data_IF_347058145669
#
_entry.id   IF_347058145669
#
_cell.length_a   1.000
_cell.length_b   1.000
_cell.length_c   1.000
_cell.angle_alpha   90.00
_cell.angle_beta   90.00
_cell.angle_gamma   90.00
#
_symmetry.space_group_name_H-M   'P 1'
#
loop_
_entity.id
_entity.type
_entity.pdbx_description
1 polymer ?
#
# COMPACT_ATOMS: atom_id res chain seq x y z
N UNK A 1 11.86 1.26 10.67
CA UNK A 1 13.38 1.48 9.56
C UNK A 1 12.99 2.80 9.14
N UNK A 2 13.82 3.89 8.78
CA UNK A 2 13.85 5.14 8.18
C UNK A 2 12.78 5.51 7.40
N UNK A 3 12.72 4.54 6.12
CA UNK A 3 11.47 4.98 5.35
C UNK A 3 10.30 4.65 5.61
N UNK A 4 9.94 3.55 6.30
CA UNK A 4 8.54 3.42 7.25
C UNK A 4 8.18 4.30 8.20
N UNK A 5 8.91 4.82 9.09
CA UNK A 5 8.90 5.83 9.92
C UNK A 5 8.61 7.42 9.44
N UNK A 6 9.43 7.62 8.15
CA UNK A 6 9.57 8.93 7.28
C UNK A 6 7.77 8.87 6.38
N UNK A 7 7.72 7.64 6.25
CA UNK A 7 6.21 7.83 5.33
C UNK A 7 5.10 7.90 6.16
N UNK A 8 5.24 7.89 7.62
CA UNK A 8 3.98 7.65 8.61
C UNK A 8 3.74 8.98 9.23
N UNK A 9 5.01 9.89 9.43
CA UNK A 9 5.16 11.25 9.71
C UNK A 9 4.29 12.07 8.64
N UNK A 10 4.88 11.83 7.35
CA UNK A 10 4.96 12.69 6.19
C UNK A 10 3.20 13.14 5.86
N UNK A 11 2.69 11.37 6.41
CA UNK A 11 1.27 11.63 6.12
C UNK A 11 0.58 12.10 7.23
N UNK A 12 0.95 11.82 8.81
CA UNK A 12 0.51 12.09 9.85
C UNK A 12 0.44 13.62 9.66
N UNK A 13 1.17 14.37 9.80
CA UNK A 13 1.20 15.91 9.59
C UNK A 13 1.18 16.39 8.26
N UNK A 14 0.26 15.91 7.60
CA UNK A 14 -0.09 16.81 6.51
C UNK A 14 1.02 17.21 5.78
N UNK A 15 2.05 16.42 5.64
CA UNK A 15 3.08 17.01 5.18
C UNK A 15 3.44 16.38 3.77
N UNK A 16 2.50 15.70 3.09
CA UNK A 16 2.11 14.63 1.48
C UNK A 16 2.01 15.45 0.48
N UNK A 17 1.51 17.07 0.67
CA UNK A 17 1.36 17.56 -0.56
C UNK A 17 2.55 18.96 -0.30
N UNK A 18 3.42 18.17 0.40
CA UNK A 18 4.67 19.56 0.32
C UNK A 18 5.94 18.77 0.08
N UNK A 19 6.26 18.84 -1.08
CA UNK A 19 7.60 18.36 -1.39
C UNK A 19 8.78 18.76 -0.77
N UNK A 20 8.68 20.13 0.28
CA UNK A 20 9.80 20.62 0.92
C UNK A 20 9.55 19.73 2.33
N UNK A 21 8.60 18.95 2.80
CA UNK A 21 8.91 18.14 3.82
C UNK A 21 9.79 17.60 4.31
N UNK A 22 10.59 17.05 5.44
CA UNK A 22 11.80 16.26 5.62
C UNK A 22 11.49 15.25 5.35
N UNK A 23 10.49 15.02 5.22
CA UNK A 23 9.94 13.32 5.29
C UNK A 23 9.48 12.70 3.79
N UNK A 24 9.16 14.13 3.10
CA UNK A 24 9.11 13.86 1.54
C UNK A 24 9.77 12.42 1.00
N UNK A 25 10.83 12.37 0.98
CA UNK A 25 11.66 11.23 0.12
C UNK A 25 10.40 10.48 0.38
N UNK A 26 10.18 9.91 1.86
CA UNK A 26 9.91 8.50 1.50
C UNK A 26 8.53 7.73 0.68
N UNK A 27 7.69 8.73 0.42
CA UNK A 27 6.27 9.19 -0.54
C UNK A 27 7.27 8.82 -1.87
N UNK A 28 8.38 9.52 -2.32
CA UNK A 28 9.20 9.31 -3.89
C UNK A 28 10.21 7.83 -3.66
N UNK A 29 10.20 7.42 -2.61
CA UNK A 29 11.38 6.53 -2.54
C UNK A 29 9.74 5.27 -3.29
N UNK A 30 8.59 5.33 -2.93
CA UNK A 30 8.30 4.65 -3.39
C UNK A 30 8.05 4.52 -4.58
N UNK A 31 7.38 5.64 -5.32
CA UNK A 31 7.11 6.17 -6.89
C UNK A 31 8.63 5.65 -7.34
N UNK A 32 9.80 5.87 -6.94
CA UNK A 32 11.17 5.33 -7.40
C UNK A 32 11.28 3.52 -7.64
N UNK A 33 10.59 2.69 -6.74
CA UNK A 33 10.64 1.22 -6.81
C UNK A 33 9.69 0.87 -7.40
N UNK A 34 8.92 1.11 -7.80
CA UNK A 34 7.19 0.66 -8.04
C UNK A 34 7.63 -0.05 -9.60
N UNK A 35 8.31 0.51 -10.12
CA UNK A 35 8.84 -0.60 -11.46
C UNK A 35 9.78 -1.97 -11.32
N UNK A 36 10.70 -1.67 -10.94
CA UNK A 36 12.27 -2.26 -10.53
C UNK A 36 11.79 -3.15 -9.60
N UNK A 37 11.72 -2.49 -8.50
CA UNK A 37 12.23 -3.26 -7.25
C UNK A 37 10.68 -3.35 -6.16
N UNK A 38 9.69 -3.97 -6.92
CA UNK A 38 8.17 -3.96 -6.30
C UNK A 38 8.17 -5.06 -4.87
N UNK A 39 9.01 -5.91 -4.81
CA UNK A 39 9.40 -6.49 -3.80
C UNK A 39 9.89 -5.79 -2.38
N UNK A 40 10.53 -4.55 -2.56
CA UNK A 40 10.84 -3.27 -1.35
C UNK A 40 9.68 -3.02 -0.79
N UNK A 41 8.48 -2.37 -2.10
CA UNK A 41 7.39 -1.28 -1.77
C UNK A 41 6.53 -2.53 -1.06
N UNK A 42 6.70 -3.83 -1.04
CA UNK A 42 5.57 -4.84 -0.66
C UNK A 42 6.07 -5.07 0.51
N UNK A 43 7.23 -5.24 0.87
CA UNK A 43 7.62 -5.26 2.34
C UNK A 43 7.73 -4.25 3.17
N UNK A 44 7.52 -2.83 2.54
CA UNK A 44 7.83 -1.46 3.67
C UNK A 44 6.27 -1.38 3.25
N UNK A 45 5.19 -1.42 2.49
CA UNK A 45 3.65 -1.51 3.21
C UNK A 45 3.11 -2.50 4.25
N UNK A 46 3.74 -3.51 4.18
CA UNK A 46 3.01 -4.66 5.38
C UNK A 46 3.84 -4.03 6.76
N UNK A 47 5.04 -3.31 6.39
CA UNK A 47 5.65 -3.05 7.63
C UNK A 47 5.07 -1.55 8.29
N UNK A 48 4.58 -0.47 7.38
CA UNK A 48 4.11 0.45 7.76
C UNK A 48 2.60 -0.18 8.39
N UNK A 49 1.73 -1.27 7.64
CA UNK A 49 0.50 -1.81 8.64
C UNK A 49 -0.06 -2.21 9.98
N UNK A 50 1.69 -2.64 10.35
CA UNK A 50 2.06 -3.60 11.42
C UNK A 50 2.44 -2.36 12.34
N UNK A 51 2.40 -0.95 11.84
CA UNK A 51 3.03 0.21 12.61
C UNK A 51 2.58 0.95 13.47
N UNK A 52 1.11 1.26 12.12
CA UNK A 52 0.06 2.33 12.04
C UNK A 52 -0.88 1.59 11.61
N UNK A 53 -2.60 2.37 12.64
CA UNK A 53 -4.12 2.17 12.27
C UNK A 53 -4.35 3.44 11.64
N UNK A 54 -3.80 4.26 11.22
CA UNK A 54 -3.89 5.51 11.00
C UNK A 54 -4.56 5.86 9.58
N UNK A 55 -6.04 6.35 10.12
CA UNK A 55 -6.72 6.26 8.45
C UNK A 55 -6.00 7.03 7.42
N UNK A 56 -5.44 8.24 7.88
CA UNK A 56 -4.73 8.84 6.99
C UNK A 56 -3.44 8.09 6.18
N UNK A 57 -2.77 7.55 6.94
CA UNK A 57 -1.62 6.67 6.42
C UNK A 57 -2.48 5.62 5.65
N UNK A 58 -3.05 5.21 5.98
CA UNK A 58 -3.82 3.51 5.72
C UNK A 58 -4.56 3.96 4.38
N UNK A 59 -4.94 5.40 4.16
CA UNK A 59 -5.62 5.51 2.99
C UNK A 59 -5.04 6.35 1.74
N UNK A 60 -3.85 6.74 1.66
CA UNK A 60 -2.70 7.58 1.13
C UNK A 60 -2.18 5.77 1.06
N UNK A 61 -1.71 4.85 1.58
CA UNK A 61 -0.93 3.87 1.15
C UNK A 61 -2.02 3.17 0.36
N UNK A 62 -2.97 3.14 0.16
CA UNK A 62 -4.37 1.83 -0.79
C UNK A 62 -4.63 2.85 -2.12
N UNK A 63 -3.92 4.09 -2.06
CA UNK A 63 -4.61 5.15 -2.83
C UNK A 63 -3.00 5.25 -3.68
N UNK A 64 -2.08 5.12 -3.35
CA UNK A 64 -0.25 5.62 -3.82
C UNK A 64 0.15 3.63 -4.05
N UNK A 65 0.92 3.70 -3.05
CA UNK A 65 1.55 2.27 -3.27
C UNK A 65 1.21 1.09 -3.36
N UNK A 66 -0.28 0.35 -3.07
CA UNK A 66 -0.48 -0.63 -3.22
C UNK A 66 -1.87 -0.66 -5.04
N UNK A 67 -2.23 1.02 -5.26
CA UNK A 67 -2.85 0.87 -6.55
C UNK A 67 -1.84 0.67 -7.39
N UNK A 68 -0.32 1.59 -7.53
CA UNK A 68 0.52 1.01 -8.19
C UNK A 68 1.48 -0.45 -8.38
N UNK A 69 0.90 -0.75 -7.26
CA UNK A 69 1.43 -1.98 -7.46
C UNK A 69 0.73 -3.43 -8.09
N UNK A 70 -0.63 -3.11 -7.73
CA UNK A 70 -2.06 -3.99 -8.24
C UNK A 70 -2.09 -3.24 -10.12
N UNK A 71 -1.91 -2.71 -10.34
CA UNK A 71 -2.13 -1.79 -11.33
C UNK A 71 -0.66 -2.42 -12.34
N UNK A 72 0.51 -2.68 -11.86
CA UNK A 72 1.63 -2.45 -12.45
C UNK A 72 1.97 -4.07 -12.57
N UNK A 73 1.81 -4.56 -11.35
CA UNK A 73 2.48 -6.19 -11.26
C UNK A 73 1.35 -7.19 -10.56
N UNK A 74 -0.09 -6.87 -10.80
CA UNK A 74 -0.84 -7.75 -10.33
C UNK A 74 -0.99 -8.70 -10.52
N UNK A 75 -0.81 -9.38 -11.41
CA UNK A 75 -0.96 -10.85 -12.16
C UNK A 75 0.35 -11.68 -11.17
N UNK A 76 1.57 -10.63 -10.84
CA UNK A 76 2.44 -11.55 -9.70
C UNK A 76 2.34 -11.68 -8.49
N UNK A 77 1.56 -10.46 -8.23
CA UNK A 77 1.13 -10.18 -6.52
C UNK A 77 -0.51 -10.72 -6.32
N UNK A 78 -0.97 -11.31 -7.25
CA UNK A 78 -2.36 -11.62 -6.47
C UNK A 78 -2.12 -12.59 -5.59
N UNK A 79 -2.25 -13.61 -5.73
CA UNK A 79 -1.55 -14.96 -5.02
C UNK A 79 -0.86 -14.24 -3.44
N UNK A 80 -0.03 -13.82 -3.58
CA UNK A 80 0.49 -13.04 -2.29
C UNK A 80 -0.70 -12.33 -1.64
N UNK A 81 -1.31 -11.42 -2.34
CA UNK A 81 -2.23 -10.56 -1.80
C UNK A 81 -3.61 -11.28 -1.27
N UNK A 82 -3.96 -12.52 -1.65
CA UNK A 82 -5.06 -13.04 -1.08
C UNK A 82 -4.46 -14.15 0.16
N UNK A 83 -3.34 -14.57 0.13
CA UNK A 83 -2.36 -15.12 1.08
C UNK A 83 -2.35 -14.32 2.35
N UNK A 84 -1.91 -12.94 2.15
CA UNK A 84 -1.90 -11.88 3.54
C UNK A 84 -3.20 -11.42 3.40
N UNK A 85 -3.83 -11.48 3.19
CA UNK A 85 -5.59 -11.28 3.76
C UNK A 85 -5.90 -12.34 4.50
N UNK A 86 -5.68 -13.01 3.83
CA UNK A 86 -6.22 -14.59 5.10
C UNK A 86 -5.81 -14.49 6.55
N UNK A 87 -4.24 -14.02 6.74
CA UNK A 87 -4.15 -13.90 8.04
C UNK A 87 -3.97 -12.77 8.48
N UNK A 88 -3.91 -11.63 7.78
CA UNK A 88 -3.70 -10.45 8.42
C UNK A 88 -4.84 -9.29 8.38
N UNK A 89 -5.59 -9.03 9.40
CA UNK A 89 -6.90 -7.95 9.17
C UNK A 89 -6.55 -7.33 8.92
N UNK A 90 -5.34 -6.21 9.38
CA UNK A 90 -4.58 -5.02 8.78
C UNK A 90 -4.44 -4.70 7.79
N UNK A 91 -3.94 -5.76 6.69
CA UNK A 91 -3.94 -6.67 5.24
C UNK A 91 -5.52 -5.76 4.17
N UNK A 92 -6.32 -6.69 5.04
CA UNK A 92 -7.76 -6.55 4.71
C UNK A 92 -8.19 -4.86 4.35
N UNK A 93 -8.04 -4.15 5.70
CA UNK A 93 -8.97 -2.76 5.55
C UNK A 93 -8.00 -2.24 4.63
N UNK A 94 -6.72 -2.78 4.75
CA UNK A 94 -5.97 -1.70 3.66
C UNK A 94 -6.72 -1.93 2.29
N UNK A 95 -6.96 -3.09 2.06
CA UNK A 95 -7.47 -3.11 0.65
C UNK A 95 -9.05 -3.09 0.33
N UNK A 96 -9.36 -2.56 1.80
CA UNK A 96 -10.58 -2.36 1.42
C UNK A 96 -11.04 -0.44 0.94
N UNK A 97 -9.58 0.49 1.40
CA UNK A 97 -9.82 1.45 0.73
C UNK A 97 -9.26 1.57 -1.02
N UNK A 98 -8.91 0.73 -1.16
CA UNK A 98 -8.24 0.54 -2.86
C UNK A 98 -9.92 0.31 -3.51
N UNK A 99 -9.67 1.62 -4.87
CA UNK A 99 -10.64 1.18 -5.69
C UNK A 99 -10.45 0.63 -7.10
N UNK A 100 -11.04 0.45 -7.75
CA UNK A 100 -10.77 -0.50 -9.41
C UNK A 100 -9.89 0.51 -10.03
N UNK A 101 -8.37 -0.24 -10.13
CA UNK A 101 -7.56 -0.04 -10.89
C UNK A 101 -6.94 -1.01 -11.62
N UNK A 102 -7.68 -1.99 -12.17
CA UNK A 102 -6.82 -3.39 -12.43
C UNK A 102 -8.29 -4.28 -13.23
N UNK A 103 -7.57 -5.02 -13.94
CA UNK A 103 -7.97 -5.71 -14.97
C UNK A 103 -9.53 -6.61 -14.38
N UNK A 104 -10.34 -6.87 -14.87
CA UNK A 104 -11.75 -7.01 -14.15
C UNK A 104 -11.16 -8.96 -13.10
N UNK A 105 -10.25 -9.60 -13.99
CA UNK A 105 -10.10 -11.11 -12.95
C UNK A 105 -9.33 -10.48 -11.81
N UNK A 106 -8.34 -9.89 -11.81
CA UNK A 106 -7.76 -9.50 -10.43
C UNK A 106 -8.66 -8.77 -9.86
N UNK A 107 -8.93 -7.93 -9.99
CA UNK A 107 -10.37 -7.12 -9.33
C UNK A 107 -11.01 -8.02 -8.76
N UNK A 108 -11.58 -8.79 -9.02
CA UNK A 108 -12.63 -9.83 -8.59
C UNK A 108 -12.11 -10.62 -7.70
N UNK A 109 -10.82 -10.74 -7.52
CA UNK A 109 -9.89 -11.44 -6.80
C UNK A 109 -9.47 -10.80 -5.56
N UNK A 110 -9.65 -9.52 -5.59
CA UNK A 110 -9.04 -8.93 -4.41
C UNK A 110 -10.31 -8.49 -3.93
N UNK A 111 -11.76 -8.19 -4.16
CA UNK A 111 -12.99 -7.71 -4.06
C UNK A 111 -12.92 -9.22 -3.37
N UNK A 112 -13.17 -10.24 -3.53
CA UNK A 112 -13.38 -11.93 -2.53
C UNK A 112 -12.19 -11.62 -1.28
N UNK A 113 -10.69 -11.24 -1.68
CA UNK A 113 -9.90 -11.30 -0.49
C UNK A 113 -10.04 -10.26 0.52
N UNK A 114 -10.62 -8.85 0.55
CA UNK A 114 -10.81 -8.18 1.07
C UNK A 114 -12.49 -8.46 1.78
N UNK A 115 -12.95 -9.42 1.58
CA UNK A 115 -14.25 -9.77 2.47
C UNK A 115 -14.21 -10.54 3.72
N UNK A 116 -14.92 -10.35 4.48
CA UNK A 116 -14.74 -11.08 5.73
C UNK A 116 -15.87 -12.08 5.79
N UNK A 117 -16.07 -12.99 4.33
CA UNK A 117 -17.09 -14.05 4.46
C UNK A 117 -16.10 -15.16 4.43
#
# INVERSE_FOLDING_TARGET
>A
NAWVDAYIEVHDSDGANDEHHPCYWAIEKFADMEMDFPDLNWAAMLQIISTTTSDSVIQSLAEGPLEELVELHGVEYIDKIEKEAQSNLNFRLLLRELIETTEKTIWNRILRARSDD
#
